data_IF_389254658733
#
_entry.id   IF_389254658733
#
_cell.length_a   1.000
_cell.length_b   1.000
_cell.length_c   1.000
_cell.angle_alpha   90.00
_cell.angle_beta   90.00
_cell.angle_gamma   90.00
#
_symmetry.space_group_name_H-M   'P 1'
#
loop_
_entity.id
_entity.type
_entity.pdbx_description
1 polymer ?
#
# COMPACT_ATOMS: atom_id res chain seq x y z
N UNK A 1 -38.43 15.18 31.09
CA UNK A 1 -37.06 15.83 29.87
C UNK A 1 -35.29 14.87 30.04
N UNK A 2 -35.40 15.02 31.66
CA UNK A 2 -33.91 14.17 32.06
C UNK A 2 -33.68 12.71 31.11
N UNK A 3 -34.34 12.09 31.06
CA UNK A 3 -34.40 10.71 30.69
C UNK A 3 -34.15 10.62 29.20
N UNK A 4 -35.17 11.20 28.27
CA UNK A 4 -34.42 11.24 26.52
C UNK A 4 -33.11 12.28 26.60
N UNK A 5 -32.87 13.02 27.20
CA UNK A 5 -31.13 13.97 27.20
C UNK A 5 -30.52 12.69 27.71
N UNK A 6 -30.44 11.72 28.16
CA UNK A 6 -29.70 10.51 28.69
C UNK A 6 -29.47 9.44 27.90
N UNK A 7 -29.87 8.98 27.56
CA UNK A 7 -30.91 8.30 26.21
C UNK A 7 -29.95 8.53 24.96
N UNK A 8 -30.31 9.62 24.67
CA UNK A 8 -29.67 10.42 23.81
C UNK A 8 -27.67 10.43 23.71
N UNK A 9 -27.36 10.97 25.11
CA UNK A 9 -26.05 10.87 25.20
C UNK A 9 -25.33 10.07 25.34
N UNK A 10 -26.21 8.83 25.77
CA UNK A 10 -25.65 7.38 25.54
C UNK A 10 -25.38 6.60 24.24
N UNK A 11 -26.39 6.44 23.53
CA UNK A 11 -26.37 6.07 21.89
C UNK A 11 -25.39 7.22 21.41
N UNK A 12 -25.04 8.53 21.39
CA UNK A 12 -24.01 8.97 20.79
C UNK A 12 -22.59 8.74 21.27
N UNK A 13 -22.22 8.18 22.46
CA UNK A 13 -21.30 7.58 22.85
C UNK A 13 -20.93 6.53 22.49
N UNK A 14 -22.43 5.50 22.25
CA UNK A 14 -22.22 4.11 21.43
C UNK A 14 -21.61 4.47 19.90
N UNK A 15 -22.03 5.33 19.44
CA UNK A 15 -22.16 5.39 17.94
C UNK A 15 -20.52 6.42 17.38
N UNK A 16 -19.73 7.21 18.57
CA UNK A 16 -18.48 7.69 18.34
C UNK A 16 -17.81 6.47 18.75
N UNK A 17 -17.81 5.89 20.03
CA UNK A 17 -17.44 4.35 20.51
C UNK A 17 -16.81 3.65 19.24
N UNK A 18 -18.23 3.39 18.47
CA UNK A 18 -18.21 2.19 17.85
C UNK A 18 -17.54 2.52 16.54
N UNK A 19 -17.46 3.67 16.58
CA UNK A 19 -17.19 4.53 15.13
C UNK A 19 -15.61 4.42 15.19
N UNK A 20 -14.63 4.63 16.26
CA UNK A 20 -13.51 4.83 16.74
C UNK A 20 -12.57 3.25 16.85
N UNK A 21 -13.36 2.69 17.52
CA UNK A 21 -12.94 1.12 17.03
C UNK A 21 -13.19 0.33 15.70
N UNK A 22 -13.89 1.23 14.72
CA UNK A 22 -13.81 0.82 13.69
C UNK A 22 -12.66 1.14 12.77
N UNK A 23 -12.45 2.94 13.08
CA UNK A 23 -11.65 3.73 12.41
C UNK A 23 -9.82 3.12 12.84
N UNK A 24 -10.09 2.85 14.16
CA UNK A 24 -9.01 2.10 14.44
C UNK A 24 -8.75 0.52 14.20
N UNK A 25 -9.41 -0.07 14.03
CA UNK A 25 -9.43 -1.40 13.18
C UNK A 25 -8.17 -1.73 12.43
N UNK A 26 -7.19 -3.02 12.74
CA UNK A 26 -6.45 -2.90 11.78
C UNK A 26 -6.24 -3.31 10.36
N UNK A 27 -7.25 -3.86 9.69
CA UNK A 27 -8.04 -4.01 8.45
C UNK A 27 -8.06 -2.22 8.07
N UNK A 28 -8.72 -1.28 8.35
CA UNK A 28 -8.63 0.34 8.59
C UNK A 28 -7.27 1.12 7.81
N UNK A 29 -6.51 0.50 9.20
CA UNK A 29 -4.84 0.94 9.54
C UNK A 29 -4.67 0.58 8.10
N UNK A 30 -4.07 -0.84 7.57
CA UNK A 30 -3.68 -1.43 6.33
C UNK A 30 -4.28 -0.84 5.22
N UNK A 31 -5.77 -0.62 5.06
CA UNK A 31 -6.47 0.02 3.92
C UNK A 31 -5.46 1.24 3.66
N UNK A 32 -5.80 2.21 4.33
CA UNK A 32 -5.15 3.67 4.55
C UNK A 32 -4.02 3.92 3.88
N UNK A 33 -2.87 2.98 4.60
CA UNK A 33 -1.47 2.72 4.25
C UNK A 33 -1.32 2.12 3.34
N UNK A 34 -2.02 1.61 2.31
CA UNK A 34 -2.13 1.08 0.89
C UNK A 34 -1.78 2.62 0.18
N UNK A 35 -3.34 2.69 0.56
CA UNK A 35 -3.54 3.95 -0.49
C UNK A 35 -2.58 5.20 -0.25
N UNK A 36 -1.97 5.50 1.00
CA UNK A 36 -1.16 6.69 0.76
C UNK A 36 0.12 6.32 0.27
N UNK A 37 0.68 4.76 -0.01
CA UNK A 37 1.80 4.30 -0.70
C UNK A 37 1.42 4.70 -1.82
N UNK A 38 0.81 4.31 -2.56
CA UNK A 38 0.15 4.06 -4.06
C UNK A 38 -0.03 5.85 -4.31
N UNK A 39 -0.05 6.41 -3.42
CA UNK A 39 0.03 8.27 -3.70
C UNK A 39 1.65 8.56 -3.59
N UNK A 40 2.36 7.83 -3.09
CA UNK A 40 3.78 8.20 -3.16
C UNK A 40 4.28 7.85 -3.72
N UNK A 41 4.02 6.67 -4.42
CA UNK A 41 4.84 5.78 -5.54
C UNK A 41 4.07 6.89 -6.82
N UNK A 42 3.12 7.63 -7.24
CA UNK A 42 2.30 8.58 -8.27
C UNK A 42 3.18 9.35 -8.22
N UNK A 43 3.31 10.11 -10.00
CA UNK A 43 4.50 11.11 -10.03
C UNK A 43 3.61 12.14 -11.37
N UNK A 44 3.42 13.51 -11.01
CA UNK A 44 2.91 13.86 -12.44
C UNK A 44 4.11 15.17 -13.01
N UNK A 45 5.21 14.53 -12.83
CA UNK A 45 6.11 15.13 -13.74
C UNK A 45 7.69 14.92 -12.75
N UNK A 46 8.34 16.61 -13.25
CA UNK A 46 9.98 15.99 -12.84
C UNK A 46 9.54 16.52 -11.54
N UNK A 47 10.42 15.18 -10.72
CA UNK A 47 10.57 15.86 -9.27
C UNK A 47 11.99 15.69 -8.92
N UNK A 48 12.71 16.85 -7.84
CA UNK A 48 13.64 16.82 -7.57
C UNK A 48 14.51 16.09 -6.43
N UNK A 49 15.17 15.77 -6.29
CA UNK A 49 16.15 14.34 -5.32
C UNK A 49 15.28 14.22 -4.01
N UNK A 50 15.53 15.77 -3.47
CA UNK A 50 13.84 15.62 -2.20
C UNK A 50 12.76 15.42 -2.25
N UNK A 51 11.91 16.00 -3.01
CA UNK A 51 10.69 15.37 -2.84
C UNK A 51 10.98 13.86 -3.20
N UNK A 52 11.79 12.70 -4.53
CA UNK A 52 11.94 11.74 -4.57
C UNK A 52 12.07 10.80 -2.92
N UNK A 53 13.15 11.64 -2.29
CA UNK A 53 13.53 11.17 -1.26
C UNK A 53 12.20 11.49 -0.11
N UNK A 54 12.02 12.37 0.28
CA UNK A 54 10.28 12.86 1.05
C UNK A 54 9.22 11.24 0.89
N UNK A 55 8.97 11.41 -0.97
CA UNK A 55 7.88 10.28 -0.69
C UNK A 55 8.29 8.61 -1.24
N UNK A 56 9.83 8.63 -0.68
CA UNK A 56 10.31 6.97 -0.73
C UNK A 56 10.29 6.52 0.40
N UNK A 57 10.17 7.89 1.86
CA UNK A 57 10.70 7.24 2.57
C UNK A 57 9.59 6.08 3.33
N UNK A 58 8.06 6.72 3.49
CA UNK A 58 7.21 6.01 3.56
C UNK A 58 7.42 4.48 3.18
N UNK A 59 7.41 4.64 1.96
CA UNK A 59 7.20 3.17 1.07
C UNK A 59 8.85 2.38 2.28
N UNK A 60 9.67 2.52 1.69
CA UNK A 60 10.79 2.23 2.92
C UNK A 60 10.38 1.66 4.29
N UNK A 61 9.98 2.61 4.33
CA UNK A 61 9.72 2.02 6.57
C UNK A 61 8.34 1.19 6.40
N UNK A 62 7.67 1.03 5.59
CA UNK A 62 6.85 0.12 5.37
C UNK A 62 7.06 -1.77 4.73
N UNK A 63 8.53 -1.57 4.52
CA UNK A 63 9.18 -3.08 3.99
C UNK A 63 9.66 -3.60 5.07
N UNK A 64 9.66 -4.71 5.67
CA UNK A 64 10.66 -5.29 6.45
C UNK A 64 11.89 -5.12 6.38
N UNK A 65 12.61 -5.57 7.33
CA UNK A 65 13.92 -5.44 6.98
C UNK A 65 14.61 -6.79 5.84
N UNK A 66 13.62 -7.53 5.96
CA UNK A 66 14.09 -8.91 5.10
C UNK A 66 12.47 -9.32 4.20
N UNK A 67 11.94 -8.93 3.08
CA UNK A 67 11.02 -9.08 2.38
C UNK A 67 11.03 -9.72 1.05
N UNK A 68 10.19 -10.98 1.31
CA UNK A 68 10.25 -12.13 -0.08
C UNK A 68 9.50 -11.61 -0.98
N UNK A 69 9.79 -11.05 -1.63
CA UNK A 69 9.43 -10.99 -3.49
C UNK A 69 9.23 -12.19 -4.13
N UNK A 70 8.07 -12.70 -5.19
CA UNK A 70 7.70 -13.87 -5.70
C UNK A 70 7.21 -13.53 -6.87
N UNK A 71 7.76 -14.16 -7.96
CA UNK A 71 7.09 -13.82 -8.97
C UNK A 71 6.81 -15.11 -9.98
N UNK A 72 5.75 -15.96 -9.34
CA UNK A 72 5.40 -17.25 -9.82
C UNK A 72 5.48 -17.45 -11.14
N UNK A 73 5.06 -17.00 -12.16
CA UNK A 73 5.01 -17.40 -13.29
C UNK A 73 7.14 -17.18 -14.09
N UNK A 74 7.64 -16.78 -13.61
CA UNK A 74 9.39 -16.74 -13.72
C UNK A 74 9.53 -17.84 -12.58
N UNK A 75 8.90 -18.55 -11.54
CA UNK A 75 9.74 -19.35 -10.61
C UNK A 75 10.76 -18.35 -9.87
N UNK A 76 10.37 -17.07 -9.82
CA UNK A 76 11.53 -15.87 -9.41
C UNK A 76 11.09 -16.02 -7.65
N UNK A 77 11.99 -16.31 -6.59
CA UNK A 77 11.98 -15.84 -5.48
C UNK A 77 12.99 -15.54 -4.55
N UNK A 78 12.75 -14.67 -3.95
CA UNK A 78 14.22 -13.95 -3.75
C UNK A 78 13.81 -12.90 -2.37
N UNK A 79 14.81 -13.04 -1.44
CA UNK A 79 14.47 -12.04 -0.28
C UNK A 79 15.33 -10.58 -0.38
N UNK A 80 14.78 -9.96 -0.35
CA UNK A 80 15.32 -8.06 -0.77
C UNK A 80 15.37 -7.45 0.42
N UNK A 81 16.24 -6.65 0.41
CA UNK A 81 16.08 -5.63 1.70
C UNK A 81 15.18 -4.16 1.24
N UNK A 82 15.10 -3.48 2.40
CA UNK A 82 13.88 -1.94 2.00
C UNK A 82 14.81 -1.20 0.93
N UNK A 83 15.86 -1.17 0.89
CA UNK A 83 16.69 0.01 0.62
C UNK A 83 17.08 -0.63 -1.16
N UNK A 84 16.95 -2.05 -1.38
CA UNK A 84 17.39 -2.12 -3.01
C UNK A 84 15.70 -2.30 -3.47
N UNK A 85 14.77 -2.72 -2.66
CA UNK A 85 13.30 -2.49 -3.40
C UNK A 85 12.73 -1.11 -3.39
N UNK A 86 13.42 -0.18 -2.78
CA UNK A 86 13.54 1.20 -3.40
C UNK A 86 14.11 1.76 -3.89
N UNK A 87 14.95 1.54 -4.18
CA UNK A 87 15.89 1.42 -5.38
C UNK A 87 15.50 1.30 -6.78
N UNK A 88 14.93 0.07 -6.76
CA UNK A 88 14.33 -0.43 -7.99
C UNK A 88 12.76 0.29 -8.23
N UNK A 89 11.94 0.65 -7.18
CA UNK A 89 10.95 1.42 -7.94
C UNK A 89 11.82 3.19 -7.90
N UNK A 90 12.36 3.33 -7.46
CA UNK A 90 13.05 4.58 -7.95
C UNK A 90 13.23 4.95 -9.26
N UNK A 91 14.50 3.68 -9.94
CA UNK A 91 14.64 3.29 -11.18
C UNK A 91 13.30 3.43 -12.34
N UNK A 92 12.22 2.80 -11.41
CA UNK A 92 10.92 2.27 -12.35
C UNK A 92 10.08 3.67 -12.50
N UNK A 93 10.21 4.38 -11.93
CA UNK A 93 10.01 5.75 -11.40
C UNK A 93 10.16 7.04 -12.27
N UNK A 94 11.97 7.11 -12.25
CA UNK A 94 12.58 7.98 -13.13
C UNK A 94 12.45 7.80 -14.69
N UNK A 95 12.13 6.50 -14.58
CA UNK A 95 11.63 6.63 -16.61
C UNK A 95 10.72 6.92 -17.24
N UNK A 96 10.09 7.27 -16.43
CA UNK A 96 8.41 7.77 -16.45
C UNK A 96 8.40 8.99 -16.87
N UNK A 97 7.62 9.79 -17.55
CA UNK A 97 7.56 11.26 -17.75
C UNK A 97 6.53 11.21 -16.46
N UNK A 98 5.27 10.33 -15.94
CA UNK A 98 4.57 10.65 -15.24
C UNK A 98 4.03 8.91 -15.04
N UNK A 99 3.43 8.96 -13.89
CA UNK A 99 3.50 8.06 -13.34
C UNK A 99 2.24 7.82 -11.92
N UNK A 100 0.90 7.18 -12.47
CA UNK A 100 -0.33 7.34 -11.51
C UNK A 100 -0.27 5.95 -11.08
N UNK A 101 -0.39 5.57 -9.70
CA UNK A 101 -0.57 4.75 -9.43
C UNK A 101 -1.98 4.36 -8.31
N UNK A 102 -2.86 3.94 -8.66
CA UNK A 102 -4.00 3.26 -7.97
C UNK A 102 -4.04 1.85 -7.55
N UNK A 103 -5.01 1.87 -6.26
CA UNK A 103 -5.34 0.56 -5.69
C UNK A 103 -6.89 0.67 -5.44
N UNK A 104 -7.64 -0.82 -5.95
CA UNK A 104 -8.79 -0.88 -6.13
C UNK A 104 -9.20 -2.30 -5.58
N UNK A 105 -10.27 -2.59 -4.86
CA UNK A 105 -10.64 -4.21 -4.38
C UNK A 105 -9.63 -4.16 -3.31
N UNK A 106 -9.00 -3.05 -2.60
CA UNK A 106 -8.69 -3.66 -1.37
C UNK A 106 -8.99 -4.10 -0.24
N UNK A 107 -8.88 -5.91 -0.61
CA UNK A 107 -9.13 -6.77 0.63
C UNK A 107 -8.38 -7.24 1.47
N UNK A 108 -8.57 -6.78 2.63
CA UNK A 108 -7.53 -7.18 3.96
C UNK A 108 -8.11 -8.28 4.65
N UNK A 109 -7.26 -9.21 5.30
CA UNK A 109 -7.68 -10.30 6.06
C UNK A 109 -6.88 -10.87 7.24
N UNK A 110 -7.22 -10.36 8.35
CA UNK A 110 -6.33 -10.76 9.28
C UNK A 110 -6.77 -12.83 10.03
N UNK A 111 -5.79 -13.31 9.61
CA UNK A 111 -5.98 -14.64 9.43
C UNK A 111 -5.09 -15.17 11.22
N UNK A 112 -4.86 -14.08 11.80
CA UNK A 112 -4.26 -14.59 13.08
C UNK A 112 -3.99 -13.00 13.72
N UNK A 113 -3.42 -13.25 14.89
CA UNK A 113 -2.88 -11.95 15.36
C UNK A 113 -2.03 -11.63 14.82
N UNK A 114 -1.44 -10.62 14.54
CA UNK A 114 -0.35 -9.81 14.01
C UNK A 114 -0.32 -10.42 12.61
N UNK A 115 -0.83 -11.02 11.60
CA UNK A 115 -0.70 -12.02 10.47
C UNK A 115 -1.57 -10.94 9.53
N UNK A 116 -1.03 -10.01 8.32
CA UNK A 116 -2.31 -9.43 7.32
C UNK A 116 -2.04 -9.99 6.20
N UNK A 117 -3.02 -10.18 5.15
CA UNK A 117 -2.89 -10.53 3.89
C UNK A 117 -3.49 -10.05 2.96
N UNK A 118 -3.20 -9.02 2.27
CA UNK A 118 -3.86 -7.98 1.15
C UNK A 118 -3.83 -8.13 0.23
N UNK A 119 -5.06 -8.46 -1.05
CA UNK A 119 -5.14 -8.78 -2.20
C UNK A 119 -5.26 -7.51 -2.38
N UNK A 120 -4.99 -6.58 -3.60
CA UNK A 120 -5.19 -5.42 -4.33
C UNK A 120 -5.39 -5.62 -5.52
N UNK A 121 -6.44 -4.83 -6.55
CA UNK A 121 -6.06 -4.72 -7.39
C UNK A 121 -4.81 -3.13 -8.01
N UNK A 122 -3.86 -3.45 -8.41
CA UNK A 122 -2.84 -2.11 -8.52
C UNK A 122 -3.09 -1.50 -10.07
N UNK A 123 -3.61 -0.45 -10.32
CA UNK A 123 -3.66 -0.13 -11.57
C UNK A 123 -3.04 1.24 -11.98
N UNK A 124 -1.97 0.78 -13.28
CA UNK A 124 -0.88 1.59 -13.27
C UNK A 124 -0.93 2.16 -14.59
N UNK A 125 -0.91 3.65 -14.78
CA UNK A 125 -1.03 4.45 -15.65
C UNK A 125 0.49 5.21 -15.67
N UNK A 126 0.98 5.04 -17.01
CA UNK A 126 1.92 5.92 -17.25
C UNK A 126 2.39 6.68 -18.50
N UNK A 127 3.15 7.82 -18.28
CA UNK A 127 3.27 8.35 -19.76
C UNK A 127 1.82 9.16 -20.30
N UNK A 128 1.25 9.47 -19.89
CA UNK A 128 -0.08 10.27 -20.36
C UNK A 128 0.23 11.16 -21.43
N UNK A 129 -0.22 11.18 -22.60
CA UNK A 129 -0.12 11.88 -23.79
C UNK A 129 1.42 12.00 -24.13
N UNK A 130 2.19 10.39 -24.29
CA UNK A 130 3.52 10.35 -24.65
C UNK A 130 3.29 9.23 -25.51
N UNK A 131 3.95 8.78 -26.64
CA UNK A 131 4.42 7.60 -27.39
C UNK A 131 4.27 6.44 -26.86
N UNK A 132 4.75 6.31 -25.44
CA UNK A 132 5.25 5.14 -24.71
C UNK A 132 3.70 4.96 -23.93
N UNK A 133 2.54 5.32 -24.06
CA UNK A 133 1.77 5.61 -23.28
C UNK A 133 1.28 3.84 -22.53
N UNK A 134 1.08 3.67 -21.61
CA UNK A 134 0.75 2.19 -21.28
C UNK A 134 -0.34 2.54 -20.17
N UNK A 135 -1.59 1.67 -20.11
CA UNK A 135 -2.48 1.16 -18.76
C UNK A 135 -2.88 0.24 -18.83
N UNK A 136 -2.22 -0.23 -17.37
CA UNK A 136 -2.62 -2.27 -16.82
C UNK A 136 -3.14 -1.89 -15.67
N UNK A 137 -3.69 -3.34 -15.45
CA UNK A 137 -4.32 -3.82 -13.80
C UNK A 137 -4.21 -4.62 -13.88
N UNK A 138 -3.56 -5.48 -12.36
CA UNK A 138 -2.89 -6.37 -11.74
C UNK A 138 -3.69 -6.79 -10.35
N UNK A 139 -3.85 -7.94 -10.35
CA UNK A 139 -3.88 -8.33 -8.79
C UNK A 139 -2.62 -8.63 -8.26
N UNK A 140 -2.24 -8.19 -7.08
CA UNK A 140 -1.22 -7.81 -6.23
C UNK A 140 -1.10 -8.84 -5.30
N UNK A 141 -0.66 -9.74 -4.50
CA UNK A 141 -1.18 -10.29 -3.17
C UNK A 141 0.03 -9.79 -2.33
N UNK A 142 -0.25 -9.48 -0.75
CA UNK A 142 0.65 -8.91 0.24
C UNK A 142 0.67 -9.81 1.01
N UNK A 143 1.58 -10.45 2.11
CA UNK A 143 1.53 -10.50 3.33
C UNK A 143 2.51 -9.54 4.49
N UNK A 144 1.31 -9.28 5.16
CA UNK A 144 2.09 -8.18 6.27
C UNK A 144 2.32 -8.77 7.58
N UNK A 145 3.01 -8.78 8.22
CA UNK A 145 3.37 -8.24 9.93
C UNK A 145 3.54 -7.33 10.87
N UNK A 146 2.84 -7.66 11.55
CA UNK A 146 2.27 -6.27 12.85
C UNK A 146 3.65 -6.94 13.59
N UNK A 147 4.78 -5.56 13.88
CA UNK A 147 5.97 -5.57 14.52
C UNK A 147 5.39 -4.35 15.57
N UNK A 148 5.40 -4.49 16.86
CA UNK A 148 5.38 -3.19 17.84
C UNK A 148 3.41 -3.25 17.46
N UNK A 149 4.02 -1.74 16.91
CA UNK A 149 2.41 -0.93 16.44
C UNK A 149 2.39 -0.99 15.07
N UNK A 150 3.11 -0.84 14.32
CA UNK A 150 3.43 -1.14 12.33
C UNK A 150 3.37 -2.26 11.91
N UNK A 151 2.37 -2.27 10.89
CA UNK A 151 2.51 -3.27 10.51
C UNK A 151 3.54 -3.12 9.21
N UNK A 152 4.18 -4.35 8.99
CA UNK A 152 5.40 -4.12 7.43
C UNK A 152 5.19 -5.37 6.74
N UNK A 153 5.28 -5.37 5.73
CA UNK A 153 5.70 -5.83 4.85
C UNK A 153 6.41 -7.41 4.34
N UNK A 154 6.15 -7.94 4.47
CA UNK A 154 7.24 -9.47 5.05
C UNK A 154 6.80 -9.80 3.58
N UNK A 155 6.28 -9.32 2.62
CA UNK A 155 6.02 -10.50 0.87
C UNK A 155 5.18 -9.77 -0.15
N UNK A 156 5.56 -9.75 -0.60
CA UNK A 156 4.85 -9.35 -2.24
C UNK A 156 5.11 -10.64 -3.37
N UNK A 157 3.87 -11.16 -3.99
CA UNK A 157 3.61 -12.03 -4.94
C UNK A 157 3.20 -10.85 -6.23
N UNK A 158 3.57 -10.75 -7.13
CA UNK A 158 3.29 -9.87 -8.21
C UNK A 158 3.57 -10.81 -9.33
N UNK A 159 2.72 -10.54 -10.09
CA UNK A 159 2.83 -11.05 -11.33
C UNK A 159 3.59 -10.26 -12.64
N UNK A 160 3.74 -11.63 -13.50
CA UNK A 160 5.01 -11.15 -14.49
C UNK A 160 5.10 -9.95 -15.18
N UNK A 161 3.79 -9.26 -15.37
CA UNK A 161 3.80 -8.14 -16.71
C UNK A 161 4.20 -6.91 -15.57
N UNK A 162 3.83 -6.84 -14.64
CA UNK A 162 4.53 -5.75 -13.88
C UNK A 162 6.50 -5.86 -13.50
N UNK A 163 7.30 -7.02 -13.77
CA UNK A 163 8.48 -6.81 -13.45
C UNK A 163 9.01 -6.91 -14.92
N UNK A 164 8.44 -7.11 -16.50
CA UNK A 164 8.78 -7.25 -17.55
C UNK A 164 8.94 -5.86 -18.16
N UNK A 165 9.45 -4.26 -17.46
CA UNK A 165 9.54 -3.75 -17.76
C UNK A 165 10.25 -2.62 -17.01
#
# INVERSE_FOLDING_TARGET
MKRKCFIAVVLLLVGVGGWLLYYLSDQQVIKRTFTALAVSLSKDGEETPVMIALKMKPVKDFIAPACEVTVPERNYHEMLEPGLITHYLIAYRSRQANLHVALEEILVKIPSKGRGEVSALVHVTANYNQPDFFEETHRVMFSLQKQEKNWLLHKATLPDALVRR
#
